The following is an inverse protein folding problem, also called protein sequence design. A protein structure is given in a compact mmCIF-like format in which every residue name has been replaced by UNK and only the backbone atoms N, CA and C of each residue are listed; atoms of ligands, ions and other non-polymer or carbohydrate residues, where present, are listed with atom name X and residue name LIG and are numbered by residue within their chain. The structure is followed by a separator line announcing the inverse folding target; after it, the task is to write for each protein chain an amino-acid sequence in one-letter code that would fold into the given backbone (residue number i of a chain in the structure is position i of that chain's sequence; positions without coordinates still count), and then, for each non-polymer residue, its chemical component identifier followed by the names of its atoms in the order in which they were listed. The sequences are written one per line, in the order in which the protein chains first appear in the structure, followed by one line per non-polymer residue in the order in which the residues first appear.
data_IF_834939518930
#
_entry.id   IF_834939518930
#
_cell.length_a   1.000
_cell.length_b   1.000
_cell.length_c   1.000
_cell.angle_alpha   90.00
_cell.angle_beta   90.00
_cell.angle_gamma   90.00
#
_symmetry.space_group_name_H-M   'P 1'
#
loop_
_entity.id
_entity.type
_entity.pdbx_description
1 polymer ?
#
# COMPACT_ATOMS: atom_id res chain seq x y z
N UNK A 1 25.02 -15.89 20.77
CA UNK A 1 25.90 -14.72 19.76
C UNK A 1 25.25 -13.18 20.38
N UNK A 2 25.21 -12.46 21.36
CA UNK A 2 24.67 -11.39 21.41
C UNK A 2 24.46 -10.62 20.29
N UNK A 3 23.51 -9.39 20.73
CA UNK A 3 22.68 -8.54 19.54
C UNK A 3 23.53 -7.21 19.93
N UNK A 4 24.93 -6.50 19.58
CA UNK A 4 25.68 -5.44 20.65
C UNK A 4 24.96 -4.59 20.09
N UNK A 5 23.79 -3.79 20.84
CA UNK A 5 23.28 -2.60 20.53
C UNK A 5 24.37 -1.52 20.97
N UNK A 6 25.02 -1.33 19.52
CA UNK A 6 25.62 -0.02 19.77
C UNK A 6 24.58 1.46 20.08
N UNK A 7 24.50 1.98 20.34
CA UNK A 7 23.67 3.54 20.57
C UNK A 7 24.83 5.01 20.77
N UNK A 8 25.05 5.28 19.65
CA UNK A 8 26.23 6.51 19.78
C UNK A 8 25.58 7.43 19.35
N UNK A 9 25.85 8.82 19.68
CA UNK A 9 24.77 10.40 19.74
C UNK A 9 26.52 11.04 18.79
N UNK A 10 26.30 11.22 17.65
CA UNK A 10 27.05 12.17 17.17
C UNK A 10 26.68 13.65 16.69
N UNK A 11 26.67 14.66 17.32
CA UNK A 11 27.09 15.85 17.05
C UNK A 11 27.77 16.79 15.87
N UNK A 12 27.33 17.07 15.03
CA UNK A 12 28.21 18.46 14.62
C UNK A 12 27.10 19.29 13.71
N UNK A 13 26.96 20.44 14.22
CA UNK A 13 27.01 21.76 13.54
C UNK A 13 27.78 22.37 13.37
N UNK A 14 28.35 23.25 12.25
CA UNK A 14 29.46 24.10 11.96
C UNK A 14 28.78 25.36 11.26
N UNK A 15 28.27 26.68 11.50
CA UNK A 15 28.23 27.96 11.35
C UNK A 15 28.00 28.24 10.24
N UNK A 16 26.80 29.17 10.20
CA UNK A 16 27.01 30.29 9.38
C UNK A 16 25.97 31.27 10.20
N UNK A 17 26.70 32.13 11.04
CA UNK A 17 25.87 33.44 11.54
C UNK A 17 26.47 34.51 10.74
N UNK A 18 25.19 35.47 10.42
CA UNK A 18 24.93 36.69 9.08
C UNK A 18 24.46 37.64 10.50
N UNK A 19 25.10 38.41 11.03
CA UNK A 19 24.96 39.66 12.09
C UNK A 19 24.18 40.52 10.83
N UNK A 20 22.81 40.68 11.61
CA UNK A 20 22.38 42.16 10.97
C UNK A 20 21.98 43.21 12.88
N UNK A 21 22.78 44.02 12.52
CA UNK A 21 22.70 44.94 14.15
C UNK A 21 21.58 45.63 14.24
N UNK A 22 21.17 45.93 15.16
CA UNK A 22 20.00 46.58 15.52
C UNK A 22 20.86 47.34 17.41
N UNK A 23 20.72 48.72 17.44
CA UNK A 23 21.47 49.28 18.48
C UNK A 23 20.07 49.33 19.57
N UNK A 24 21.23 49.92 20.80
CA UNK A 24 20.10 50.63 21.69
C UNK A 24 19.03 49.83 23.16
N UNK A 25 19.69 49.96 24.18
CA UNK A 25 18.75 50.74 25.35
C UNK A 25 18.78 49.72 26.15
N UNK A 26 19.30 49.31 27.53
CA UNK A 26 18.47 49.18 28.57
C UNK A 26 18.43 47.75 29.33
N UNK A 27 18.96 47.68 30.35
CA UNK A 27 18.79 46.42 31.52
C UNK A 27 17.46 45.70 31.44
N UNK A 28 17.53 44.41 31.28
CA UNK A 28 16.62 43.96 32.18
C UNK A 28 17.51 42.37 32.22
N UNK A 29 17.03 41.85 33.42
CA UNK A 29 17.59 40.87 33.96
C UNK A 29 18.30 39.46 33.21
N UNK A 30 19.34 38.98 33.45
CA UNK A 30 20.00 37.44 32.49
C UNK A 30 19.38 36.63 32.78
N UNK A 31 18.08 36.47 32.08
CA UNK A 31 17.08 35.32 31.94
C UNK A 31 18.14 34.31 30.91
N UNK A 32 19.00 33.67 31.91
CA UNK A 32 19.43 32.06 31.16
C UNK A 32 17.77 31.22 31.08
N UNK A 33 17.98 31.93 29.52
CA UNK A 33 16.89 31.05 28.51
C UNK A 33 17.86 30.01 28.31
N UNK A 34 17.23 28.55 29.58
CA UNK A 34 17.27 27.30 29.29
C UNK A 34 17.40 27.41 28.00
N UNK A 35 18.78 27.18 27.35
CA UNK A 35 18.95 26.66 25.71
C UNK A 35 17.33 25.35 25.81
N UNK A 36 16.83 25.56 25.20
CA UNK A 36 15.64 24.32 25.18
C UNK A 36 16.27 23.25 24.75
N UNK A 37 16.51 22.32 25.44
CA UNK A 37 16.35 20.78 25.14
C UNK A 37 16.22 20.60 23.43
N UNK A 38 16.39 20.85 22.23
CA UNK A 38 16.26 20.70 21.39
C UNK A 38 15.88 18.82 21.54
N UNK A 39 15.04 18.40 21.56
CA UNK A 39 14.35 16.99 21.85
C UNK A 39 15.45 15.81 20.50
N UNK A 40 17.16 15.32 21.22
CA UNK A 40 17.35 14.61 20.74
C UNK A 40 16.87 13.18 20.04
N UNK A 41 16.35 13.40 18.54
CA UNK A 41 15.33 12.84 17.92
C UNK A 41 16.86 11.38 18.25
N UNK A 42 16.42 10.47 18.95
CA UNK A 42 17.13 9.01 18.64
C UNK A 42 17.32 8.44 17.61
N UNK A 43 17.90 8.59 16.99
CA UNK A 43 18.40 7.68 15.07
C UNK A 43 18.56 6.73 15.29
N UNK A 44 17.83 5.28 14.98
CA UNK A 44 18.35 4.20 15.18
C UNK A 44 19.48 4.36 13.40
N UNK A 45 20.66 3.45 14.11
CA UNK A 45 22.13 3.65 13.24
C UNK A 45 21.75 2.81 11.81
N UNK A 46 20.80 1.46 12.05
CA UNK A 46 20.92 0.75 10.90
C UNK A 46 19.65 -0.15 11.53
N UNK A 47 18.66 -0.13 10.37
CA UNK A 47 17.69 -0.97 10.98
C UNK A 47 17.49 -1.30 9.17
N UNK A 48 17.06 -2.79 9.56
CA UNK A 48 17.24 -3.98 7.89
C UNK A 48 16.05 -4.94 7.95
N UNK A 49 15.38 -5.29 7.26
CA UNK A 49 14.07 -6.29 7.08
C UNK A 49 14.69 -7.41 6.19
N UNK A 50 14.30 -8.64 6.16
CA UNK A 50 14.44 -9.34 5.26
C UNK A 50 13.13 -10.06 4.42
N UNK A 51 13.46 -10.64 3.74
CA UNK A 51 11.94 -10.91 2.22
C UNK A 51 13.19 -12.30 2.09
N UNK A 52 12.39 -13.53 1.90
CA UNK A 52 12.93 -15.03 1.86
C UNK A 52 12.03 -14.92 -0.03
N UNK A 53 12.50 -15.53 -0.85
CA UNK A 53 12.36 -15.75 -2.22
C UNK A 53 12.40 -17.01 -1.81
N UNK A 54 10.91 -17.43 -2.36
CA UNK A 54 10.77 -18.90 -2.68
C UNK A 54 11.40 -19.50 -4.14
N UNK A 55 12.11 -20.39 -4.57
CA UNK A 55 12.14 -21.56 -5.63
C UNK A 55 11.36 -21.03 -6.68
N UNK A 56 12.06 -20.37 -7.71
CA UNK A 56 11.06 -20.56 -9.56
C UNK A 56 10.80 -19.02 -9.40
N UNK A 57 11.14 -18.05 -8.56
CA UNK A 57 10.80 -16.69 -8.78
C UNK A 57 12.42 -15.99 -8.60
N UNK A 58 12.50 -15.19 -9.95
CA UNK A 58 13.43 -14.49 -10.01
C UNK A 58 13.28 -12.83 -9.38
N UNK A 59 13.87 -12.15 -8.62
CA UNK A 59 13.59 -11.11 -7.69
C UNK A 59 14.71 -9.93 -8.87
N UNK A 60 14.75 -8.97 -8.87
CA UNK A 60 15.73 -7.97 -9.65
C UNK A 60 15.40 -6.27 -9.08
N UNK A 61 16.09 -6.16 -8.50
CA UNK A 61 16.12 -4.80 -7.98
C UNK A 61 16.99 -3.84 -8.15
N UNK A 62 16.40 -2.84 -9.64
CA UNK A 62 17.62 -1.97 -10.16
C UNK A 62 16.81 -0.33 -9.77
N UNK A 63 18.03 0.48 -9.02
CA UNK A 63 17.72 1.72 -8.36
C UNK A 63 16.46 2.07 -7.68
N UNK A 64 16.47 1.10 -7.07
CA UNK A 64 15.09 1.33 -6.26
C UNK A 64 13.51 0.93 -6.95
N UNK A 65 13.92 0.06 -7.96
CA UNK A 65 12.91 -0.68 -8.73
C UNK A 65 12.57 -2.05 -8.74
N UNK A 66 11.98 -2.30 -8.23
CA UNK A 66 11.88 -4.14 -8.06
C UNK A 66 10.88 -4.71 -8.67
N UNK A 67 11.10 -5.43 -9.80
CA UNK A 67 10.84 -6.45 -10.51
C UNK A 67 11.41 -7.68 -10.28
N UNK A 68 9.70 -8.25 -10.21
CA UNK A 68 9.59 -9.55 -9.63
C UNK A 68 8.90 -10.78 -10.61
N UNK A 69 9.52 -11.67 -10.99
CA UNK A 69 9.24 -12.79 -12.46
C UNK A 69 8.78 -14.01 -11.95
N UNK A 70 7.35 -14.46 -11.84
CA UNK A 70 7.44 -15.74 -11.24
C UNK A 70 6.69 -16.33 -12.20
N UNK A 71 6.03 -17.69 -12.35
CA UNK A 71 5.35 -18.63 -13.35
C UNK A 71 4.00 -18.01 -13.98
N UNK A 72 3.12 -16.60 -13.23
CA UNK A 72 2.00 -16.17 -13.50
C UNK A 72 2.42 -14.87 -14.51
N UNK A 73 3.32 -14.38 -14.50
CA UNK A 73 3.45 -13.57 -15.03
C UNK A 73 4.50 -12.48 -14.26
N UNK A 74 5.13 -10.98 -14.72
CA UNK A 74 6.09 -9.77 -14.35
C UNK A 74 5.41 -8.94 -13.76
N UNK A 75 5.82 -8.96 -12.70
CA UNK A 75 5.19 -7.56 -11.90
C UNK A 75 6.69 -6.48 -11.22
N UNK A 76 5.90 -5.17 -11.82
CA UNK A 76 6.84 -4.01 -11.50
C UNK A 76 6.44 -2.94 -10.54
N UNK A 77 7.45 -2.43 -9.83
CA UNK A 77 7.42 -1.63 -8.35
C UNK A 77 8.29 -0.58 -8.25
N UNK A 78 7.85 0.55 -8.19
CA UNK A 78 8.47 1.90 -7.85
C UNK A 78 9.11 2.10 -7.04
N UNK A 79 10.08 2.23 -5.95
CA UNK A 79 10.11 2.79 -4.53
C UNK A 79 10.71 3.74 -4.35
N UNK A 80 11.18 5.00 -5.56
CA UNK A 80 12.04 5.58 -5.72
C UNK A 80 11.76 6.71 -4.75
N UNK A 81 10.50 7.26 -4.27
CA UNK A 81 10.27 8.02 -3.13
C UNK A 81 10.85 7.93 -1.96
N UNK A 82 10.78 6.22 -1.50
CA UNK A 82 11.73 6.14 0.01
C UNK A 82 13.58 6.30 -0.60
N UNK A 83 13.91 6.83 0.64
CA UNK A 83 14.82 6.25 0.50
C UNK A 83 15.77 5.44 1.72
N UNK A 84 15.68 4.14 0.53
CA UNK A 84 15.95 2.77 1.20
C UNK A 84 16.62 1.88 0.51
N UNK A 85 17.64 1.31 1.26
CA UNK A 85 18.63 0.61 0.40
C UNK A 85 17.83 -0.66 0.26
N UNK A 86 18.04 -1.19 -1.01
CA UNK A 86 17.36 -2.80 -1.10
C UNK A 86 18.56 -3.60 -2.27
N UNK A 87 19.06 -4.69 -1.71
CA UNK A 87 20.15 -5.92 -1.87
C UNK A 87 19.44 -7.12 -2.12
N UNK A 88 19.40 -7.32 -3.22
CA UNK A 88 19.03 -8.97 -3.37
C UNK A 88 19.93 -9.82 -3.27
N UNK A 89 19.47 -10.87 -2.71
CA UNK A 89 21.14 -12.24 -2.27
C UNK A 89 20.05 -13.01 -2.94
N UNK A 90 20.77 -14.40 -3.66
CA UNK A 90 19.63 -15.69 -4.43
C UNK A 90 18.76 -15.90 -3.43
N UNK A 91 19.19 -15.42 -2.51
CA UNK A 91 17.82 -16.49 -1.29
C UNK A 91 17.55 -15.68 -0.67
N UNK A 92 17.55 -14.23 -0.53
CA UNK A 92 16.84 -13.33 0.15
C UNK A 92 16.94 -12.15 -0.60
N UNK A 93 16.00 -11.46 -0.42
CA UNK A 93 15.91 -9.70 -0.45
C UNK A 93 16.32 -8.64 0.95
N UNK A 94 17.15 -7.79 1.25
CA UNK A 94 17.40 -7.26 2.39
C UNK A 94 16.84 -5.88 1.95
N UNK A 95 15.94 -5.11 2.61
CA UNK A 95 15.70 -3.68 2.67
C UNK A 95 16.55 -3.37 4.09
N UNK A 96 17.77 -2.23 3.54
CA UNK A 96 18.49 -1.75 4.77
C UNK A 96 17.71 -0.02 5.00
N UNK A 97 17.34 0.56 5.71
CA UNK A 97 17.82 1.78 6.12
C UNK A 97 18.93 2.46 7.21
N UNK A 98 19.94 3.42 6.77
CA UNK A 98 20.79 3.75 7.82
C UNK A 98 20.38 5.12 8.46
N UNK A 99 20.09 5.81 9.71
CA UNK A 99 19.98 6.79 10.50
C UNK A 99 18.64 7.13 10.15
N UNK A 100 17.71 5.86 9.88
CA UNK A 100 16.16 6.00 10.28
C UNK A 100 15.34 6.82 11.67
N UNK A 101 14.48 7.76 11.08
CA UNK A 101 13.65 8.08 11.85
C UNK A 101 12.51 7.19 12.42
N UNK A 102 11.13 7.16 13.13
CA UNK A 102 10.65 6.96 13.42
C UNK A 102 9.56 5.73 12.22
N UNK A 103 9.55 7.00 11.30
CA UNK A 103 8.30 6.98 10.17
C UNK A 103 9.20 6.15 8.97
N UNK A 104 10.37 6.73 8.43
CA UNK A 104 10.99 5.56 8.13
C UNK A 104 11.33 4.56 8.02
N UNK A 105 11.74 3.99 9.40
CA UNK A 105 11.51 2.73 9.96
C UNK A 105 10.39 1.52 9.58
N UNK A 106 9.71 2.46 9.96
CA UNK A 106 8.24 1.80 9.67
C UNK A 106 8.22 1.68 7.78
N UNK A 107 8.74 2.46 6.75
CA UNK A 107 8.60 2.52 5.91
C UNK A 107 9.27 1.25 5.20
N UNK A 108 10.44 0.58 5.79
CA UNK A 108 11.42 -0.67 5.62
C UNK A 108 10.40 -1.59 5.55
N UNK A 109 9.39 -1.80 6.59
CA UNK A 109 8.75 -2.96 6.70
C UNK A 109 7.52 -3.00 5.89
N UNK A 110 7.09 -1.68 5.20
CA UNK A 110 5.81 -1.68 4.13
C UNK A 110 6.66 -2.04 3.04
N UNK A 111 7.84 -1.77 2.43
CA UNK A 111 8.27 -2.21 1.31
C UNK A 111 8.67 -3.63 1.06
N UNK A 112 9.10 -4.33 2.79
CA UNK A 112 8.98 -5.51 2.74
C UNK A 112 7.40 -6.97 2.47
N UNK A 113 6.70 -6.09 2.63
CA UNK A 113 5.38 -6.35 2.57
C UNK A 113 4.45 -6.04 1.75
N UNK A 114 5.15 -5.59 0.77
CA UNK A 114 4.62 -4.86 -0.70
C UNK A 114 5.31 -6.29 -1.97
N UNK A 115 6.97 -6.71 -1.64
CA UNK A 115 7.60 -7.43 -2.20
C UNK A 115 7.14 -8.74 -1.89
N UNK A 116 6.44 -9.05 -0.62
CA UNK A 116 5.86 -10.25 -0.23
C UNK A 116 4.47 -10.54 -1.09
N UNK A 117 4.16 -9.60 -0.93
CA UNK A 117 2.56 -9.68 -1.62
C UNK A 117 3.16 -9.92 -3.49
N UNK A 118 3.94 -8.97 -3.72
CA UNK A 118 4.45 -9.22 -5.43
C UNK A 118 4.90 -11.09 -5.49
N UNK A 119 5.78 -11.27 -4.25
CA UNK A 119 5.81 -12.64 -4.86
C UNK A 119 4.81 -13.46 -4.89
N UNK A 120 3.99 -13.51 -3.78
CA UNK A 120 2.44 -14.48 -3.47
C UNK A 120 1.66 -14.40 -5.01
N UNK A 121 1.69 -13.26 -5.00
CA UNK A 121 0.94 -12.47 -6.23
C UNK A 121 1.06 -13.15 -7.74
N UNK A 122 2.72 -13.51 -8.07
CA UNK A 122 3.09 -14.36 -9.01
C UNK A 122 3.23 -15.72 -9.49
N UNK A 123 3.04 -16.18 -7.69
CA UNK A 123 3.19 -17.54 -7.73
C UNK A 123 1.75 -18.13 -7.44
N UNK A 124 1.04 -17.46 -6.73
CA UNK A 124 -0.52 -18.06 -6.40
C UNK A 124 -1.81 -17.17 -7.17
N UNK A 125 -1.10 -15.76 -6.94
CA UNK A 125 -2.26 -14.80 -7.85
C UNK A 125 -3.15 -14.74 -6.36
N UNK A 126 -4.30 -13.70 -6.86
CA UNK A 126 -5.22 -12.83 -5.67
C UNK A 126 -6.48 -13.24 -6.47
N UNK A 127 -7.11 -13.76 -5.57
CA UNK A 127 -8.29 -14.22 -5.64
C UNK A 127 -9.97 -13.48 -4.94
N UNK A 128 -10.72 -12.20 -5.41
CA UNK A 128 -11.40 -11.49 -4.57
C UNK A 128 -13.02 -11.97 -4.48
N UNK A 129 -13.32 -12.54 -3.60
CA UNK A 129 -15.38 -12.82 -3.98
C UNK A 129 -15.44 -11.50 -3.43
N UNK A 130 -16.52 -11.32 -4.52
CA UNK A 130 -18.01 -9.84 -3.94
C UNK A 130 -18.81 -10.64 -3.95
N UNK A 131 -19.71 -9.72 -3.09
CA UNK A 131 -21.35 -10.58 -3.35
C UNK A 131 -21.94 -9.33 -3.10
N UNK A 132 -23.07 -8.78 -4.26
CA UNK A 132 -23.98 -8.46 -3.97
C UNK A 132 -25.47 -8.71 -3.27
N UNK A 133 -25.94 -7.39 -2.34
CA UNK A 133 -26.56 -7.70 -1.18
C UNK A 133 -27.64 -6.60 -1.60
N UNK A 134 -28.65 -6.89 -1.45
CA UNK A 134 -30.00 -6.08 -2.29
C UNK A 134 -31.17 -6.51 -1.14
N UNK A 135 -32.22 -5.57 -1.02
CA UNK A 135 -33.45 -5.66 -0.02
C UNK A 135 -34.81 -6.11 -0.81
N UNK A 136 -34.88 -5.37 -2.01
CA UNK A 136 -36.04 -5.61 -2.46
C UNK A 136 -36.01 -5.14 -4.15
N UNK A 137 -34.67 -4.21 -4.45
CA UNK A 137 -34.69 -4.40 -6.02
C UNK A 137 -33.30 -5.40 -6.29
N UNK A 138 -33.00 -6.46 -7.06
CA UNK A 138 -32.12 -7.64 -7.49
C UNK A 138 -31.36 -6.75 -8.36
N UNK A 139 -30.02 -6.74 -7.94
CA UNK A 139 -28.87 -6.23 -8.21
C UNK A 139 -28.56 -7.10 -9.53
N UNK A 140 -28.68 -6.37 -10.80
CA UNK A 140 -27.68 -7.47 -12.11
C UNK A 140 -26.45 -6.78 -12.06
N UNK A 141 -25.46 -8.06 -12.35
CA UNK A 141 -23.74 -7.61 -12.48
C UNK A 141 -23.86 -7.54 -13.40
N UNK A 142 -23.29 -7.72 -15.02
CA UNK A 142 -23.12 -8.07 -15.85
C UNK A 142 -21.41 -7.78 -16.38
N UNK A 143 -20.32 -8.70 -16.66
CA UNK A 143 -19.52 -8.51 -16.72
C UNK A 143 -19.19 -8.46 -18.69
N UNK A 144 -18.62 -6.88 -19.14
CA UNK A 144 -18.83 -7.07 -20.49
C UNK A 144 -17.95 -8.07 -21.30
N UNK A 145 -17.84 -8.36 -22.37
CA UNK A 145 -17.37 -9.72 -23.12
C UNK A 145 -15.90 -9.61 -22.77
N UNK A 146 -15.35 -8.55 -22.89
CA UNK A 146 -13.83 -7.97 -23.00
C UNK A 146 -13.53 -8.11 -21.52
N UNK A 147 -13.84 -8.29 -20.81
CA UNK A 147 -13.48 -8.56 -18.99
C UNK A 147 -12.69 -7.43 -18.66
N UNK A 148 -12.97 -6.06 -19.07
CA UNK A 148 -12.47 -4.84 -19.19
C UNK A 148 -12.91 -3.93 -18.05
N UNK A 149 -14.83 -3.69 -18.32
CA UNK A 149 -16.09 -3.09 -17.89
C UNK A 149 -16.83 -4.33 -17.08
N UNK A 150 -17.34 -3.69 -16.13
CA UNK A 150 -18.38 -4.25 -15.06
C UNK A 150 -19.43 -3.13 -15.45
N UNK A 151 -20.76 -3.76 -15.52
CA UNK A 151 -21.68 -3.07 -15.64
C UNK A 151 -22.70 -3.74 -14.40
N UNK A 152 -22.83 -2.43 -13.75
CA UNK A 152 -24.13 -3.08 -12.36
C UNK A 152 -25.88 -2.22 -12.99
N UNK A 153 -26.24 -3.20 -12.78
CA UNK A 153 -27.74 -2.32 -13.39
C UNK A 153 -28.68 -2.31 -12.18
N UNK A 154 -29.63 -1.96 -12.35
CA UNK A 154 -30.83 -1.86 -11.46
C UNK A 154 -30.65 -1.43 -9.67
N UNK A 155 -29.35 -0.85 -9.67
CA UNK A 155 -29.04 -0.33 -8.14
C UNK A 155 -30.08 0.38 -7.74
N UNK A 156 -30.48 -0.10 -6.63
CA UNK A 156 -32.01 1.16 -6.08
C UNK A 156 -32.71 1.13 -6.42
N UNK A 157 -33.10 0.14 -7.63
CA UNK A 157 -34.24 0.84 -8.65
C UNK A 157 -34.67 1.90 -9.83
N UNK A 158 -32.63 2.39 -9.51
CA UNK A 158 -32.31 3.27 -10.89
C UNK A 158 -32.03 2.55 -12.34
N UNK A 159 -32.57 3.47 -12.98
CA UNK A 159 -32.95 3.15 -14.77
C UNK A 159 -31.82 3.10 -15.40
N UNK A 160 -30.68 4.08 -14.62
CA UNK A 160 -29.34 3.99 -15.05
C UNK A 160 -28.30 3.30 -14.71
N UNK A 161 -27.54 2.33 -16.06
CA UNK A 161 -26.26 2.04 -15.50
C UNK A 161 -25.53 2.63 -14.84
N UNK A 162 -24.71 1.29 -13.98
CA UNK A 162 -23.54 1.88 -13.49
C UNK A 162 -21.98 1.27 -13.88
N UNK A 163 -20.88 1.72 -15.27
CA UNK A 163 -20.21 1.59 -15.68
C UNK A 163 -18.72 1.06 -14.18
N UNK A 164 -17.88 0.58 -14.29
CA UNK A 164 -17.28 0.48 -13.74
C UNK A 164 -15.78 0.19 -14.31
N UNK A 165 -15.21 0.79 -14.58
CA UNK A 165 -13.86 0.61 -16.13
C UNK A 165 -12.75 -0.81 -14.66
N UNK A 166 -12.38 -1.73 -15.40
CA UNK A 166 -11.26 -2.48 -14.53
C UNK A 166 -9.93 -2.01 -14.85
N UNK A 167 -9.16 -1.75 -13.50
CA UNK A 167 -7.82 -1.83 -14.26
C UNK A 167 -6.58 -2.77 -14.83
N UNK A 168 -5.97 -2.50 -15.46
CA UNK A 168 -4.96 -3.85 -16.70
C UNK A 168 -4.44 -4.62 -15.78
N UNK A 169 -4.35 -5.85 -16.40
CA UNK A 169 -4.34 -7.37 -15.74
C UNK A 169 -5.01 -7.73 -14.58
N UNK A 170 -6.52 -7.48 -14.10
CA UNK A 170 -7.49 -7.55 -13.64
C UNK A 170 -8.67 -8.21 -14.11
N UNK A 171 -8.63 -9.76 -14.30
CA UNK A 171 -10.43 -10.09 -14.82
C UNK A 171 -11.26 -10.30 -14.27
N UNK A 172 -12.24 -10.13 -14.58
CA UNK A 172 -13.55 -10.52 -13.37
C UNK A 172 -14.52 -11.71 -14.18
N UNK A 173 -14.73 -12.51 -13.16
CA UNK A 173 -15.64 -13.80 -13.61
C UNK A 173 -16.56 -14.25 -12.90
N UNK A 174 -17.33 -14.93 -13.69
CA UNK A 174 -18.89 -14.94 -12.71
C UNK A 174 -18.54 -16.50 -11.85
N UNK A 175 -18.64 -16.75 -10.72
CA UNK A 175 -18.91 -17.94 -10.09
C UNK A 175 -19.64 -19.27 -9.89
N UNK A 176 -20.40 -18.86 -10.85
CA UNK A 176 -21.71 -19.57 -11.26
C UNK A 176 -22.91 -19.48 -10.37
N UNK A 177 -22.58 -19.25 -8.96
CA UNK A 177 -23.28 -18.93 -7.89
C UNK A 177 -23.77 -17.30 -8.09
N UNK A 178 -25.21 -17.26 -8.19
CA UNK A 178 -26.23 -16.10 -8.16
C UNK A 178 -25.35 -15.18 -6.80
N UNK A 179 -25.44 -13.88 -7.45
CA UNK A 179 -25.16 -12.77 -6.93
C UNK A 179 -23.33 -12.74 -6.15
N UNK A 180 -22.70 -13.39 -7.11
CA UNK A 180 -21.36 -13.39 -6.56
C UNK A 180 -20.64 -13.41 -7.62
N UNK A 181 -19.40 -12.08 -7.84
CA UNK A 181 -18.48 -12.09 -9.18
C UNK A 181 -17.06 -12.11 -8.23
N UNK A 182 -16.20 -12.73 -8.86
CA UNK A 182 -14.73 -12.78 -8.94
C UNK A 182 -13.84 -11.80 -9.01
N UNK A 183 -13.18 -11.73 -8.43
CA UNK A 183 -12.06 -10.71 -9.35
C UNK A 183 -10.63 -11.38 -9.49
N UNK A 184 -9.81 -11.27 -10.15
CA UNK A 184 -8.43 -12.35 -10.37
C UNK A 184 -7.75 -11.55 -10.77
N UNK A 185 -6.66 -11.45 -10.44
CA UNK A 185 -5.25 -10.75 -10.57
C UNK A 185 -4.36 -10.92 -9.98
N UNK A 186 -2.80 -10.97 -10.52
CA UNK A 186 -1.40 -11.10 -10.33
C UNK A 186 -1.39 -9.91 -9.09
N UNK A 187 -1.38 -8.81 -9.14
CA UNK A 187 -1.07 -7.76 -8.27
C UNK A 187 -2.59 -7.50 -7.35
N UNK A 188 -2.09 -7.71 -5.93
CA UNK A 188 -3.16 -7.07 -4.88
C UNK A 188 -3.46 -5.92 -4.62
N UNK A 189 -3.03 -4.85 -5.71
CA UNK A 189 -3.25 -3.43 -5.25
C UNK A 189 -4.16 -3.00 -6.06
N UNK A 190 -3.76 -3.53 -7.58
CA UNK A 190 -5.16 -3.79 -8.54
C UNK A 190 -6.04 -4.40 -8.21
N UNK A 191 -6.17 -5.48 -8.06
CA UNK A 191 -7.62 -6.05 -7.75
C UNK A 191 -8.21 -5.58 -6.33
N UNK A 192 -7.45 -5.31 -5.40
CA UNK A 192 -8.41 -4.26 -4.50
C UNK A 192 -8.37 -3.10 -4.78
N UNK A 193 -7.96 -2.17 -5.23
CA UNK A 193 -8.51 -1.33 -5.94
C UNK A 193 -9.92 -1.39 -6.62
N UNK A 194 -9.43 -2.70 -7.99
CA UNK A 194 -10.86 -2.58 -8.67
C UNK A 194 -11.96 -2.92 -7.74
N UNK A 195 -11.60 -3.53 -6.58
CA UNK A 195 -12.48 -4.23 -5.72
C UNK A 195 -13.10 -2.87 -4.48
N UNK A 196 -13.00 -1.87 -4.40
CA UNK A 196 -12.80 -0.88 -3.72
C UNK A 196 -13.29 0.44 -5.02
N UNK A 197 -13.20 0.40 -5.95
CA UNK A 197 -14.28 1.17 -7.23
C UNK A 197 -15.40 0.68 -7.02
N UNK A 198 -15.65 -1.02 -7.15
CA UNK A 198 -16.50 -1.11 -7.64
C UNK A 198 -17.73 -0.57 -6.74
N UNK A 199 -17.31 -1.33 -5.14
CA UNK A 199 -17.85 -0.82 -4.07
C UNK A 199 -18.62 0.52 -3.83
N UNK A 200 -17.29 1.70 -4.09
CA UNK A 200 -17.60 2.93 -4.42
C UNK A 200 -19.14 3.44 -5.04
N UNK A 201 -18.48 2.88 -6.22
CA UNK A 201 -19.73 3.07 -7.49
C UNK A 201 -21.45 2.87 -6.61
N UNK A 202 -21.61 1.90 -6.33
CA UNK A 202 -22.49 1.08 -5.49
C UNK A 202 -22.66 1.44 -4.22
N UNK A 203 -22.24 2.62 -3.44
CA UNK A 203 -22.21 3.09 -2.40
C UNK A 203 -23.62 4.08 -2.48
N UNK A 204 -24.75 3.79 -1.55
CA UNK A 204 -26.08 4.69 -1.57
C UNK A 204 -25.50 6.24 -0.70
N UNK A 205 -25.89 6.86 -1.24
CA UNK A 205 -26.14 8.69 -1.01
C UNK A 205 -27.24 9.41 -0.52
N UNK A 206 -27.50 9.96 0.13
CA UNK A 206 -28.69 11.02 0.66
C UNK A 206 -29.46 10.15 1.33
N UNK A 207 -29.56 8.51 1.72
CA UNK A 207 -30.19 8.30 2.54
C UNK A 207 -29.61 7.38 3.53
N UNK A 208 -30.45 6.98 4.99
CA UNK A 208 -29.69 6.41 5.87
C UNK A 208 -29.22 5.19 5.67
N UNK A 209 -27.94 5.24 5.84
CA UNK A 209 -27.08 3.66 5.73
C UNK A 209 -27.46 2.62 6.68
N UNK A 210 -27.85 2.68 7.40
CA UNK A 210 -28.64 1.35 9.00
C UNK A 210 -29.90 0.51 8.00
N UNK A 211 -30.76 1.75 7.38
CA UNK A 211 -31.80 0.76 6.86
C UNK A 211 -31.50 0.50 5.11
N UNK A 212 -30.50 1.19 4.65
CA UNK A 212 -30.05 0.65 3.43
C UNK A 212 -29.16 0.55 3.08
N UNK A 213 -29.19 -1.12 3.24
CA UNK A 213 -27.61 -2.04 3.23
C UNK A 213 -27.67 -2.60 1.81
N UNK A 214 -28.47 -2.05 0.69
CA UNK A 214 -27.76 -2.26 -1.09
C UNK A 214 -26.62 -1.87 -1.01
N UNK A 215 -25.93 -2.88 -2.16
CA UNK A 215 -24.78 -2.49 -2.35
C UNK A 215 -23.64 -3.74 -2.81
N UNK A 216 -22.40 -3.97 -3.38
CA UNK A 216 -21.51 -5.22 -3.59
C UNK A 216 -20.26 -4.91 -2.33
N UNK A 217 -20.36 -6.14 -1.58
CA UNK A 217 -19.25 -6.15 -0.91
C UNK A 217 -18.16 -6.99 -0.80
N UNK A 218 -16.93 -6.66 -0.63
CA UNK A 218 -15.86 -8.38 -0.29
C UNK A 218 -16.51 -9.05 0.55
N UNK A 219 -16.79 -10.26 -0.09
CA UNK A 219 -17.61 -11.66 1.02
C UNK A 219 -15.82 -12.36 1.27
N UNK A 220 -15.17 -12.62 0.27
CA UNK A 220 -13.74 -13.39 0.84
C UNK A 220 -12.61 -12.48 -0.34
N UNK A 221 -11.47 -12.86 0.73
CA UNK A 221 -10.53 -12.50 0.32
C UNK A 221 -9.32 -13.77 0.19
N UNK A 222 -8.80 -14.39 -0.86
CA UNK A 222 -8.08 -15.67 -0.79
C UNK A 222 -7.32 -15.41 -2.04
N UNK A 223 -6.16 -16.43 -2.47
CA UNK A 223 -4.95 -16.77 -3.63
C UNK A 223 -5.90 -17.70 -4.50
N UNK A 224 -5.89 -17.80 -5.48
CA UNK A 224 -6.37 -18.21 -6.60
C UNK A 224 -5.51 -19.46 -6.41
N UNK A 225 -5.83 -20.50 -6.51
CA UNK A 225 -4.86 -22.20 -6.90
C UNK A 225 -5.17 -22.69 -7.99
#
# INVERSE_FOLDING_TARGET
MGTINNKVNIYKDFKRITLIGATFGDACWVGFACLSQFPVKMKTIKSGERVIIPPGVEVKAIRRVVYVKGPRGTLKRDFKHLAVDIKVTPKRLTVTKFFGDRKELAAVRTVCSHIENMIKGVTQGFCYKLKSVYAHFPINMVVSGDGSKLEIRNFLGEKSNKFVGLVNGVKVSQTGVKDEIQLEGNDIEQVAKCAAQIHQSCKVRNKDIRKFLDGIYVASKGVIE
#
